data_IF_833725539945
#
_entry.id   IF_833725539945
#
_cell.length_a   1.000
_cell.length_b   1.000
_cell.length_c   1.000
_cell.angle_alpha   90.00
_cell.angle_beta   90.00
_cell.angle_gamma   90.00
#
_symmetry.space_group_name_H-M   'P 1'
#
loop_
_entity.id
_entity.type
_entity.pdbx_description
1 polymer ?
#
# COMPACT_ATOMS: atom_id res chain seq x y z
N UNK A 1 19.38 -5.94 -30.91
CA UNK A 1 19.79 -7.28 -29.66
C UNK A 1 19.30 -6.40 -27.96
N UNK A 2 20.66 -5.30 -27.90
CA UNK A 2 20.85 -4.81 -26.25
C UNK A 2 19.22 -3.94 -25.99
N UNK A 3 18.26 -3.57 -27.13
CA UNK A 3 16.99 -2.73 -27.03
C UNK A 3 15.97 -3.68 -26.73
N UNK A 4 16.25 -4.80 -27.27
CA UNK A 4 14.83 -5.45 -26.48
C UNK A 4 14.94 -6.38 -25.32
N UNK A 5 16.59 -6.38 -24.96
CA UNK A 5 16.97 -7.00 -23.61
C UNK A 5 16.47 -6.26 -23.00
N UNK A 6 16.30 -4.79 -22.88
CA UNK A 6 16.26 -3.83 -21.62
C UNK A 6 14.99 -3.51 -21.72
N UNK A 7 14.11 -3.95 -22.19
CA UNK A 7 12.48 -4.40 -22.73
C UNK A 7 12.05 -5.48 -21.64
N UNK A 8 12.35 -6.17 -21.89
CA UNK A 8 12.40 -7.32 -21.29
C UNK A 8 12.25 -7.39 -20.26
N UNK A 9 13.87 -6.35 -19.50
CA UNK A 9 14.23 -6.63 -18.33
C UNK A 9 13.01 -5.66 -17.49
N UNK A 10 12.68 -4.18 -18.32
CA UNK A 10 11.96 -3.30 -17.38
C UNK A 10 10.40 -3.73 -17.41
N UNK A 11 9.96 -4.98 -18.41
CA UNK A 11 8.69 -5.47 -17.77
C UNK A 11 8.83 -6.53 -16.89
N UNK A 12 9.55 -7.19 -16.83
CA UNK A 12 9.95 -8.08 -15.72
C UNK A 12 9.82 -7.59 -14.43
N UNK A 13 10.70 -6.50 -14.06
CA UNK A 13 10.79 -5.59 -12.69
C UNK A 13 9.32 -4.78 -12.39
N UNK A 14 8.73 -4.40 -13.23
CA UNK A 14 7.37 -4.08 -12.82
C UNK A 14 6.32 -5.48 -12.66
N UNK A 15 7.02 -6.47 -13.04
CA UNK A 15 5.89 -7.30 -12.71
C UNK A 15 6.02 -8.05 -11.72
N UNK A 16 7.03 -7.78 -11.20
CA UNK A 16 7.83 -8.59 -9.74
C UNK A 16 7.54 -7.10 -8.82
N UNK A 17 7.49 -6.05 -9.07
CA UNK A 17 6.96 -5.07 -7.80
C UNK A 17 5.58 -4.88 -8.07
N UNK A 18 4.58 -5.29 -8.89
CA UNK A 18 3.17 -5.63 -9.12
C UNK A 18 2.64 -6.89 -7.94
N UNK A 19 3.51 -8.20 -7.98
CA UNK A 19 2.87 -8.68 -7.68
C UNK A 19 3.87 -9.20 -6.00
N UNK A 20 5.16 -8.35 -5.55
CA UNK A 20 5.65 -8.02 -4.40
C UNK A 20 4.50 -6.94 -3.86
N UNK A 21 4.04 -5.98 -4.17
CA UNK A 21 3.13 -4.99 -3.61
C UNK A 21 1.42 -5.91 -3.68
N UNK A 22 0.87 -6.67 -4.16
CA UNK A 22 -0.07 -7.13 -3.82
C UNK A 22 0.04 -8.34 -2.84
N UNK A 23 1.29 -9.01 -2.96
CA UNK A 23 1.60 -9.85 -1.52
C UNK A 23 1.60 -9.12 -0.20
N UNK A 24 2.68 -7.81 -0.13
CA UNK A 24 2.48 -6.93 0.63
C UNK A 24 1.57 -6.54 1.21
N UNK A 25 0.36 -6.05 -0.19
CA UNK A 25 -1.37 -5.88 0.77
C UNK A 25 -1.98 -6.56 1.53
N UNK A 26 -2.48 -7.92 0.65
CA UNK A 26 -2.67 -9.27 1.42
C UNK A 26 -1.95 -9.09 2.21
N UNK A 27 -1.27 -9.81 3.12
CA UNK A 27 -0.50 -10.36 3.63
C UNK A 27 -0.49 -9.34 5.17
N UNK A 28 -0.53 -7.55 5.15
CA UNK A 28 -0.66 -6.83 6.21
C UNK A 28 -2.00 -6.87 6.31
N UNK A 29 -2.93 -6.80 5.55
CA UNK A 29 -4.55 -6.73 6.07
C UNK A 29 -4.15 -7.95 6.57
N UNK A 30 -4.16 -9.22 5.71
CA UNK A 30 -4.62 -10.48 6.75
C UNK A 30 -3.67 -10.51 8.65
N UNK A 31 -2.66 -9.74 9.02
CA UNK A 31 -1.68 -9.29 10.08
C UNK A 31 -2.73 -8.52 10.78
N UNK A 32 -3.15 -7.38 10.36
CA UNK A 32 -4.48 -6.25 10.66
C UNK A 32 -5.30 -7.21 11.34
N UNK A 33 -5.98 -7.96 10.51
CA UNK A 33 -7.32 -9.03 11.02
C UNK A 33 -7.24 -9.16 11.95
N UNK A 34 -6.21 -10.03 12.20
CA UNK A 34 -5.87 -11.10 13.14
C UNK A 34 -5.40 -10.49 14.37
N UNK A 35 -4.09 -9.24 14.51
CA UNK A 35 -4.41 -8.83 15.55
C UNK A 35 -5.07 -7.71 15.78
N UNK A 36 -5.71 -7.38 15.18
CA UNK A 36 -7.27 -6.50 15.23
C UNK A 36 -8.29 -7.55 16.30
N UNK A 37 -8.69 -9.01 15.97
CA UNK A 37 -9.30 -9.75 16.39
C UNK A 37 -8.76 -10.80 17.31
N UNK A 38 -7.62 -10.67 17.96
CA UNK A 38 -6.81 -11.66 18.84
C UNK A 38 -7.06 -10.74 20.32
N UNK A 39 -7.37 -11.28 21.17
CA UNK A 39 -7.08 -10.93 22.54
C UNK A 39 -6.18 -9.83 23.16
N UNK A 40 -6.18 -8.97 23.80
CA UNK A 40 -5.33 -7.88 24.25
C UNK A 40 -4.07 -8.11 24.76
N UNK A 41 -4.00 -9.32 25.47
CA UNK A 41 -2.99 -10.00 26.47
C UNK A 41 -1.98 -10.77 25.40
N UNK A 42 -2.44 -10.57 24.15
CA UNK A 42 -1.30 -11.62 22.83
C UNK A 42 -1.29 -10.33 22.31
N UNK A 43 -0.87 -9.09 22.29
CA UNK A 43 -0.79 -7.89 21.32
C UNK A 43 0.47 -7.42 21.38
N UNK A 44 1.53 -7.84 20.25
CA UNK A 44 2.67 -6.91 20.68
C UNK A 44 2.12 -5.94 20.66
N UNK A 45 2.59 -4.56 21.29
CA UNK A 45 2.62 -3.06 21.43
C UNK A 45 4.26 -2.78 21.34
N UNK A 46 4.05 -1.97 20.30
CA UNK A 46 6.07 -1.28 19.93
C UNK A 46 6.19 -0.33 20.05
N UNK A 47 4.96 0.70 19.79
CA UNK A 47 4.83 2.13 19.73
C UNK A 47 3.46 2.02 20.00
N UNK A 48 2.88 3.55 20.16
CA UNK A 48 1.64 4.11 20.29
C UNK A 48 0.63 3.47 19.81
N UNK A 49 -0.86 3.05 20.11
CA UNK A 49 -1.26 2.22 19.43
C UNK A 49 -1.68 3.22 17.94
N UNK A 50 -2.17 4.11 17.72
CA UNK A 50 -2.67 5.56 16.67
C UNK A 50 -1.53 5.60 15.48
N UNK A 51 0.36 5.39 16.20
CA UNK A 51 1.20 5.27 15.28
C UNK A 51 1.17 3.74 14.16
N UNK A 52 1.23 2.98 15.42
CA UNK A 52 0.22 1.76 14.88
C UNK A 52 -0.11 1.43 13.56
N UNK A 53 -1.60 2.06 13.81
CA UNK A 53 -2.73 2.07 12.94
C UNK A 53 -2.26 2.69 11.37
N UNK A 54 -2.11 3.59 11.94
CA UNK A 54 -1.48 4.72 10.79
C UNK A 54 -0.41 3.62 9.41
N UNK A 55 0.57 3.08 10.71
CA UNK A 55 1.72 2.61 9.60
C UNK A 55 1.70 1.45 8.93
N UNK A 56 0.35 0.49 9.56
CA UNK A 56 0.13 -0.40 8.98
C UNK A 56 -1.10 -0.70 7.87
N UNK A 57 -1.68 0.61 8.08
CA UNK A 57 -2.59 0.62 6.86
C UNK A 57 -2.03 1.57 5.74
N UNK A 58 -0.98 2.30 6.16
CA UNK A 58 -0.24 2.72 5.18
C UNK A 58 1.20 1.30 4.14
N UNK A 59 1.62 1.01 4.94
CA UNK A 59 1.89 -0.59 3.90
C UNK A 59 0.63 -0.93 3.50
N UNK A 60 0.13 -1.53 4.14
CA UNK A 60 -1.50 -2.40 3.14
C UNK A 60 -1.34 -1.71 1.96
N UNK A 61 -1.86 -0.14 2.23
CA UNK A 61 -1.97 0.20 0.84
C UNK A 61 -1.21 0.96 -0.11
N UNK A 62 -0.36 1.01 0.44
CA UNK A 62 1.22 1.37 -0.64
C UNK A 62 1.41 -0.20 -1.63
N UNK A 63 0.95 -1.58 -0.96
CA UNK A 63 1.02 -2.54 -1.21
C UNK A 63 0.06 -3.14 -2.08
N UNK A 64 -0.95 -2.60 -2.13
CA UNK A 64 -2.26 -2.65 -2.85
C UNK A 64 -2.19 -1.26 -4.06
N UNK A 65 -1.63 -0.31 -4.11
CA UNK A 65 -1.05 1.11 -4.77
C UNK A 65 -0.37 -0.09 -6.07
N UNK A 66 1.08 -0.19 -5.56
CA UNK A 66 1.96 -0.66 -6.32
C UNK A 66 1.28 -2.31 -7.10
N UNK A 67 0.46 -2.73 -6.59
CA UNK A 67 -0.11 -4.17 -7.02
C UNK A 67 -1.08 -4.06 -7.88
N UNK A 68 -1.91 -3.07 -7.65
CA UNK A 68 -3.36 -2.43 -8.59
C UNK A 68 -3.44 -1.36 -8.67
N UNK A 69 -1.87 -1.04 -9.66
CA UNK A 69 -2.00 0.29 -9.84
C UNK A 69 -3.63 1.23 -10.90
N UNK A 70 -3.76 0.44 -11.53
CA UNK A 70 -5.40 0.74 -12.50
C UNK A 70 -6.67 0.66 -11.35
N UNK A 71 -6.57 0.35 -10.12
CA UNK A 71 -7.53 0.50 -9.52
C UNK A 71 -7.38 1.56 -8.28
N UNK A 72 -6.87 2.43 -8.24
CA UNK A 72 -6.89 3.38 -7.12
C UNK A 72 -7.78 3.88 -6.32
N UNK A 73 -9.11 4.17 -7.19
CA UNK A 73 -10.08 4.32 -6.62
C UNK A 73 -11.00 3.19 -5.76
N UNK A 74 -11.18 1.98 -6.38
CA UNK A 74 -11.11 0.93 -5.38
C UNK A 74 -10.79 0.69 -4.49
N UNK A 75 -8.95 0.95 -4.41
CA UNK A 75 -8.17 0.65 -3.16
C UNK A 75 -8.57 1.69 -2.34
N UNK A 76 -8.90 3.55 -2.48
CA UNK A 76 -9.38 4.07 -1.71
C UNK A 76 -10.79 3.63 -1.13
N UNK A 77 -11.59 3.19 -1.83
CA UNK A 77 -12.93 2.75 -1.00
C UNK A 77 -12.58 1.81 -0.17
N UNK A 78 -11.43 0.29 -0.63
CA UNK A 78 -11.88 -0.66 0.64
C UNK A 78 -10.91 -0.36 1.56
N UNK A 79 -9.74 0.85 1.57
CA UNK A 79 -8.89 1.06 2.78
C UNK A 79 -10.26 2.12 3.53
N UNK A 80 -10.58 2.26 3.19
CA UNK A 80 -12.08 3.52 3.74
C UNK A 80 -12.98 2.37 4.63
N UNK A 81 -13.51 1.50 4.01
CA UNK A 81 -14.66 0.40 4.64
C UNK A 81 -13.89 -0.26 5.31
N UNK A 82 -12.82 -1.00 5.44
CA UNK A 82 -11.86 -1.38 6.43
C UNK A 82 -11.52 -1.03 7.74
N UNK A 83 -10.96 0.71 7.61
CA UNK A 83 -10.98 1.17 8.41
C UNK A 83 -12.56 1.74 9.96
N UNK A 84 -13.23 1.51 8.88
CA UNK A 84 -14.60 1.61 9.52
C UNK A 84 -14.60 0.56 10.28
N UNK A 85 -15.14 -1.37 9.13
CA UNK A 85 -15.45 -2.16 9.83
C UNK A 85 -15.08 -2.63 10.58
N UNK A 86 -13.28 -2.24 10.82
CA UNK A 86 -12.34 -2.92 11.83
C UNK A 86 -12.55 -2.53 13.25
N UNK A 87 -12.73 -1.33 12.97
CA UNK A 87 -13.61 -0.35 14.39
C UNK A 87 -14.71 -0.79 14.86
N UNK A 88 -15.97 -0.96 13.77
CA UNK A 88 -17.27 -1.60 14.15
C UNK A 88 -17.06 -2.61 14.27
N UNK A 89 -16.03 -3.91 14.26
CA UNK A 89 -16.06 -5.07 15.00
C UNK A 89 -15.53 -5.01 16.35
N UNK A 90 -14.38 -3.98 16.77
CA UNK A 90 -14.13 -3.38 17.53
C UNK A 90 -14.85 -3.22 18.96
N UNK A 91 -16.15 -2.45 18.67
CA UNK A 91 -17.14 -2.32 19.57
C UNK A 91 -17.89 -3.38 19.96
N UNK A 92 -17.67 -4.64 19.18
CA UNK A 92 -18.47 -5.78 19.61
C UNK A 92 -17.73 -6.90 20.64
N UNK A 93 -16.35 -6.57 21.22
CA UNK A 93 -15.58 -7.02 21.42
C UNK A 93 -15.87 -6.43 23.21
N UNK A 94 -15.69 -7.34 24.20
CA UNK A 94 -16.11 -6.95 25.58
C UNK A 94 -14.87 -5.77 25.77
N UNK A 95 -13.59 -5.55 25.51
CA UNK A 95 -12.52 -4.92 26.26
C UNK A 95 -12.30 -4.00 25.82
N UNK A 96 -12.84 -3.73 24.43
CA UNK A 96 -12.32 -3.08 23.80
C UNK A 96 -13.64 -1.48 23.02
N UNK A 97 -13.12 -0.10 23.33
CA UNK A 97 -13.70 0.51 23.02
C UNK A 97 -13.31 1.33 21.18
N UNK A 98 -14.31 1.11 20.47
CA UNK A 98 -13.51 1.62 19.01
C UNK A 98 -13.83 2.90 19.01
N UNK A 99 -12.68 3.82 18.63
CA UNK A 99 -12.64 5.10 18.68
C UNK A 99 -12.87 5.59 17.03
N UNK A 100 -13.80 6.45 17.16
CA UNK A 100 -13.85 7.16 15.40
C UNK A 100 -11.93 7.89 15.53
N UNK A 101 -11.05 8.28 16.27
CA UNK A 101 -10.20 9.09 15.61
C UNK A 101 -9.20 8.02 15.44
N UNK A 102 -9.48 6.57 16.14
CA UNK A 102 -8.68 5.13 15.08
C UNK A 102 -9.11 5.13 13.86
N UNK A 103 -10.48 5.04 13.38
CA UNK A 103 -11.05 5.21 11.86
C UNK A 103 -10.18 6.19 11.24
N UNK A 104 -10.58 7.66 11.70
CA UNK A 104 -9.46 8.47 11.01
C UNK A 104 -8.41 8.57 10.48
N UNK A 105 -7.16 8.02 11.81
CA UNK A 105 -6.13 7.81 11.83
C UNK A 105 -5.33 6.89 10.86
N UNK A 106 -6.33 5.47 10.59
CA UNK A 106 -6.11 3.97 9.95
C UNK A 106 -6.64 4.56 8.22
N UNK A 107 -7.62 5.85 7.97
CA UNK A 107 -7.66 6.17 6.69
C UNK A 107 -6.58 7.21 6.21
N UNK A 108 -6.16 8.02 7.02
CA UNK A 108 -5.01 8.87 6.71
C UNK A 108 -3.99 8.47 6.31
N UNK A 109 -3.71 7.05 7.60
CA UNK A 109 -2.31 6.36 6.92
C UNK A 109 -2.61 5.31 5.27
N UNK A 110 -3.44 5.05 5.05
CA UNK A 110 -4.07 4.45 3.93
C UNK A 110 -3.77 4.77 2.79
N UNK A 111 -4.42 6.58 2.57
CA UNK A 111 -4.42 7.50 2.29
C UNK A 111 -3.34 7.97 1.44
N UNK A 112 -2.15 8.12 2.71
CA UNK A 112 -0.68 8.61 2.47
C UNK A 112 0.09 6.97 1.89
N UNK A 113 -0.32 5.91 2.37
CA UNK A 113 0.39 4.77 1.30
C UNK A 113 0.00 4.92 -0.09
N UNK A 114 -1.43 4.84 -0.23
CA UNK A 114 -1.82 5.32 -2.13
C UNK A 114 -0.81 6.35 -1.95
N UNK A 115 -0.70 7.21 -2.00
CA UNK A 115 -0.19 8.58 -2.21
C UNK A 115 1.55 8.20 -2.76
N UNK A 116 2.19 7.80 -1.76
CA UNK A 116 3.42 6.89 -1.80
C UNK A 116 3.36 6.19 -3.19
N UNK A 117 2.82 4.91 -2.95
CA UNK A 117 2.91 4.14 -4.44
C UNK A 117 2.27 4.62 -5.84
N UNK A 118 1.31 5.91 -5.74
CA UNK A 118 2.13 6.32 -7.14
C UNK A 118 2.85 7.46 -7.33
N UNK A 119 3.03 8.08 -6.73
CA UNK A 119 4.92 8.99 -6.68
C UNK A 119 5.54 7.72 -7.12
N UNK A 120 5.37 6.42 -6.53
CA UNK A 120 6.65 5.67 -6.66
C UNK A 120 6.39 5.15 -8.13
N UNK A 121 5.07 4.74 -8.27
CA UNK A 121 5.13 3.99 -9.90
C UNK A 121 5.56 5.59 -10.97
N UNK A 122 5.12 6.86 -10.72
CA UNK A 122 5.28 7.73 -11.31
C UNK A 122 6.73 8.30 -11.64
N UNK A 123 7.20 8.37 -10.99
CA UNK A 123 8.93 8.22 -11.06
C UNK A 123 9.62 6.97 -11.39
N UNK A 124 9.40 5.88 -11.37
CA UNK A 124 9.48 4.85 -12.11
C UNK A 124 9.30 5.05 -13.72
N UNK A 125 8.28 5.37 -14.14
CA UNK A 125 7.60 5.77 -15.49
C UNK A 125 8.35 6.65 -15.81
N UNK A 126 8.82 7.67 -15.05
CA UNK A 126 9.49 8.60 -15.88
C UNK A 126 10.85 8.20 -16.33
N UNK A 127 11.55 7.25 -15.14
CA UNK A 127 12.56 7.05 -15.89
C UNK A 127 12.75 5.83 -16.89
N UNK A 128 11.85 5.09 -16.74
CA UNK A 128 11.44 4.13 -18.01
C UNK A 128 11.37 5.03 -19.21
N UNK A 129 10.80 5.96 -19.17
CA UNK A 129 10.82 7.00 -20.50
C UNK A 129 12.28 7.81 -20.96
N UNK A 130 12.62 8.35 -19.72
CA UNK A 130 14.02 9.15 -19.88
C UNK A 130 15.43 7.86 -21.06
N UNK A 131 14.87 6.89 -20.41
CA UNK A 131 15.95 5.59 -21.21
C UNK A 131 15.29 5.54 -22.67
N UNK A 132 13.87 5.62 -22.66
CA UNK A 132 13.46 4.92 -23.78
C UNK A 132 13.96 6.25 -25.21
N UNK A 133 13.82 7.47 -24.63
CA UNK A 133 14.15 8.85 -25.63
C UNK A 133 15.78 8.54 -26.32
N UNK A 134 15.52 8.19 -27.67
CA UNK A 134 16.75 7.96 -28.24
C UNK A 134 17.91 9.26 -28.06
N UNK A 135 18.74 9.31 -28.30
CA UNK A 135 19.77 10.18 -27.94
C UNK A 135 19.68 11.44 -29.29
N UNK A 136 19.22 12.46 -29.18
CA UNK A 136 19.25 13.21 -29.94
C UNK A 136 20.76 13.58 -30.72
N UNK A 137 20.94 13.01 -31.65
CA UNK A 137 22.10 13.13 -33.40
C UNK A 137 21.58 14.49 -33.22
N UNK A 138 22.91 15.38 -32.71
CA UNK A 138 23.00 16.98 -33.49
C UNK A 138 23.92 16.29 -34.26
N UNK A 139 23.38 17.25 -35.45
CA UNK A 139 23.77 17.77 -36.88
C UNK A 139 24.70 18.50 -36.66
N UNK A 140 25.75 17.86 -36.67
CA UNK A 140 27.33 18.73 -37.15
C UNK A 140 26.79 19.11 -38.46
#
# INVERSE_FOLDING_TARGET
MAQLDREDYALSLVSMIRLCGAITGWLTLAFIAFVTLSPIQDRPSIANPQTEHFAAFAVMALGFALGYPRRTALIAIFIVCSAFTLEAMQLLTPDRHGRLLDAVVKMVGGLAGIGAGRLILLVLQSQFARLRSPAKHSPS
#
